data_IF_437206325735
#
_entry.id   IF_437206325735
#
_cell.length_a   1.000
_cell.length_b   1.000
_cell.length_c   1.000
_cell.angle_alpha   90.00
_cell.angle_beta   90.00
_cell.angle_gamma   90.00
#
_symmetry.space_group_name_H-M   'P 1'
#
loop_
_entity.id
_entity.type
_entity.pdbx_description
1 polymer ?
#
# COMPACT_ATOMS: atom_id res chain seq x y z
N UNK A 1 0.23 -23.01 12.11
CA UNK A 1 -0.39 -21.98 11.54
C UNK A 1 -1.02 -20.82 12.02
N UNK A 2 -2.29 -21.42 12.46
CA UNK A 2 -3.19 -20.71 12.73
C UNK A 2 -3.28 -19.75 13.92
N UNK A 3 -2.58 -19.79 15.03
CA UNK A 3 -2.30 -19.23 15.96
C UNK A 3 -0.48 -18.18 15.79
N UNK A 4 -0.47 -18.11 14.62
CA UNK A 4 0.51 -17.03 13.88
C UNK A 4 0.15 -16.05 13.06
N UNK A 5 -0.84 -16.17 12.37
CA UNK A 5 -1.44 -15.50 11.05
C UNK A 5 -2.87 -14.65 11.69
N UNK A 6 -3.28 -13.49 11.45
CA UNK A 6 -4.43 -13.30 11.67
C UNK A 6 -4.34 -12.35 10.03
N UNK A 7 -6.13 -12.58 9.50
CA UNK A 7 -6.53 -11.81 8.40
C UNK A 7 -7.48 -10.98 8.33
N UNK A 8 -7.13 -9.77 7.96
CA UNK A 8 -8.53 -8.74 8.19
C UNK A 8 -9.14 -8.60 6.91
N UNK A 9 -10.17 -8.16 6.86
CA UNK A 9 -10.62 -8.12 5.29
C UNK A 9 -10.99 -6.15 4.94
N UNK A 10 -10.32 -5.76 6.02
CA UNK A 10 -10.39 -4.10 5.75
C UNK A 10 -9.40 -3.54 5.01
N UNK A 11 -9.52 -2.96 3.84
CA UNK A 11 -8.42 -2.39 2.96
C UNK A 11 -8.58 -1.21 3.43
N UNK A 12 -6.91 -0.84 3.59
CA UNK A 12 -5.92 0.25 4.23
C UNK A 12 -5.81 1.46 3.83
N UNK A 13 -6.34 2.50 4.24
CA UNK A 13 -6.18 3.79 3.21
C UNK A 13 -5.84 5.04 4.18
N UNK A 14 -5.78 6.62 3.49
CA UNK A 14 -6.07 7.84 4.70
C UNK A 14 -7.09 8.07 5.67
N UNK A 15 -8.17 7.36 5.34
CA UNK A 15 -9.71 7.47 6.07
C UNK A 15 -9.62 6.51 7.18
N UNK A 16 -10.48 6.65 8.44
CA UNK A 16 -10.63 5.85 9.56
C UNK A 16 -12.08 5.54 9.95
N UNK A 17 -12.34 4.23 9.46
CA UNK A 17 -13.89 3.57 9.29
C UNK A 17 -14.57 4.31 8.46
N UNK A 18 -14.21 4.49 7.22
CA UNK A 18 -15.19 4.96 6.35
C UNK A 18 -15.29 3.95 4.72
N UNK A 19 -16.47 4.12 4.44
CA UNK A 19 -17.00 3.60 3.34
C UNK A 19 -16.72 4.11 1.96
N UNK A 20 -15.41 3.46 0.94
CA UNK A 20 -15.04 4.00 -0.31
C UNK A 20 -15.53 2.66 -1.12
N UNK A 21 -15.10 3.27 -2.71
CA UNK A 21 -15.74 2.31 -3.37
C UNK A 21 -14.99 1.55 -3.56
N UNK A 22 -14.51 0.31 -3.85
CA UNK A 22 -13.90 -0.69 -4.32
C UNK A 22 -14.02 -0.79 -5.99
N UNK A 23 -13.24 -0.55 -6.65
CA UNK A 23 -13.94 -0.57 -8.48
C UNK A 23 -12.97 -1.50 -8.84
N UNK A 24 -13.62 -2.47 -10.14
CA UNK A 24 -12.99 -3.53 -10.57
C UNK A 24 -12.89 -3.67 -12.15
N UNK A 25 -11.70 -2.84 -12.35
CA UNK A 25 -11.95 -2.62 -14.17
C UNK A 25 -12.38 -4.04 -14.85
N UNK A 26 -12.57 -5.30 -14.49
CA UNK A 26 -13.05 -6.33 -15.59
C UNK A 26 -13.25 -7.75 -14.00
N UNK A 27 -14.13 -8.68 -14.15
CA UNK A 27 -14.78 -9.44 -13.25
C UNK A 27 -14.05 -10.67 -13.82
N UNK A 28 -13.09 -11.15 -13.02
CA UNK A 28 -12.21 -12.45 -12.95
C UNK A 28 -11.91 -12.62 -11.83
N UNK A 29 -12.39 -13.94 -11.35
CA UNK A 29 -11.95 -14.44 -10.01
C UNK A 29 -10.67 -14.86 -9.98
N UNK A 30 -10.26 -14.38 -8.73
CA UNK A 30 -9.22 -14.26 -8.22
C UNK A 30 -8.17 -13.29 -8.90
N UNK A 31 -8.77 -12.15 -9.77
CA UNK A 31 -8.05 -11.13 -9.56
C UNK A 31 -7.95 -9.77 -8.77
N UNK A 32 -6.38 -9.13 -8.65
CA UNK A 32 -5.98 -8.99 -7.97
C UNK A 32 -6.00 -7.37 -8.22
N UNK A 33 -5.99 -6.82 -9.79
CA UNK A 33 -5.85 -5.16 -9.73
C UNK A 33 -7.35 -4.64 -9.61
N UNK A 34 -7.90 -4.89 -8.68
CA UNK A 34 -9.01 -3.31 -8.03
C UNK A 34 -8.34 -2.69 -7.41
N UNK A 35 -9.13 -1.48 -7.48
CA UNK A 35 -8.69 -0.12 -7.11
C UNK A 35 -9.71 0.39 -5.78
N UNK A 36 -9.66 0.77 -4.50
CA UNK A 36 -9.75 1.08 -3.49
C UNK A 36 -9.94 2.83 -3.65
N UNK A 37 -11.49 3.35 -3.54
CA UNK A 37 -11.71 4.56 -3.45
C UNK A 37 -11.84 5.30 -5.17
N UNK A 38 -10.56 5.49 -5.93
CA UNK A 38 -10.53 6.12 -7.18
C UNK A 38 -10.66 5.03 -8.09
N UNK A 39 -10.94 5.28 -9.44
CA UNK A 39 -10.81 4.26 -10.27
C UNK A 39 -9.93 4.59 -11.19
N UNK A 40 -8.66 4.10 -10.82
CA UNK A 40 -6.84 4.20 -10.92
C UNK A 40 -6.12 2.80 -11.23
N UNK A 41 -5.50 2.76 -11.95
CA UNK A 41 -4.68 1.10 -12.13
C UNK A 41 -3.35 1.51 -11.53
N UNK A 42 -2.72 0.78 -11.10
CA UNK A 42 -1.01 1.13 -10.67
C UNK A 42 -0.19 1.63 -11.31
N UNK A 43 -0.54 2.31 -12.44
CA UNK A 43 0.10 3.29 -13.07
C UNK A 43 -0.50 5.13 -12.32
N UNK A 44 -1.53 5.21 -12.04
CA UNK A 44 -2.73 5.95 -11.57
C UNK A 44 -3.28 6.67 -13.00
N UNK A 45 -3.23 6.03 -13.97
CA UNK A 45 -4.50 5.95 -15.36
C UNK A 45 -5.97 5.95 -14.92
N UNK A 46 -6.85 6.25 -15.11
CA UNK A 46 -8.54 6.23 -14.89
C UNK A 46 -8.70 5.37 -15.83
N UNK A 47 -9.70 4.31 -15.26
CA UNK A 47 -10.08 3.46 -15.98
C UNK A 47 -11.79 3.42 -15.70
N UNK A 48 -12.32 2.60 -16.51
CA UNK A 48 -14.44 2.39 -16.09
C UNK A 48 -14.06 1.12 -15.68
N UNK A 49 -14.57 1.41 -14.65
CA UNK A 49 -14.64 -0.09 -13.40
C UNK A 49 -16.33 -0.54 -14.02
N UNK A 50 -15.83 -2.00 -14.34
CA UNK A 50 -16.91 -2.57 -14.65
C UNK A 50 -17.63 -2.93 -13.80
N UNK A 51 -17.65 -3.12 -12.17
CA UNK A 51 -18.23 -3.50 -11.29
C UNK A 51 -17.93 -2.64 -10.41
N UNK A 52 -18.86 -1.70 -8.85
CA UNK A 52 -18.59 -1.34 -8.40
C UNK A 52 -19.21 -1.62 -6.90
N UNK A 53 -18.76 -1.49 -5.90
CA UNK A 53 -19.45 -1.75 -4.38
C UNK A 53 -18.59 -1.06 -3.37
N UNK A 54 -19.61 -0.60 -2.14
CA UNK A 54 -18.67 0.03 -0.97
C UNK A 54 -18.41 -1.13 -0.09
N UNK A 55 -17.15 -0.58 0.36
CA UNK A 55 -16.64 -1.78 1.29
C UNK A 55 -15.98 -0.48 2.40
N UNK A 56 -15.86 -1.32 4.16
CA UNK A 56 -15.53 -0.10 4.91
C UNK A 56 -14.26 -1.01 5.23
N UNK A 57 -13.48 0.67 4.88
CA UNK A 57 -12.04 0.45 4.89
C UNK A 57 -11.64 1.17 6.01
N UNK A 58 -10.25 1.32 6.71
CA UNK A 58 -9.55 2.00 7.72
C UNK A 58 -8.30 2.45 7.51
N UNK A 59 -7.42 2.81 8.46
CA UNK A 59 -6.09 3.04 8.62
C UNK A 59 -5.71 2.45 9.43
N UNK A 60 -4.10 2.26 9.56
CA UNK A 60 -3.03 1.14 10.48
C UNK A 60 -3.29 2.72 11.99
N UNK A 61 -3.40 3.86 11.56
CA UNK A 61 -3.44 4.56 12.62
C UNK A 61 -4.57 3.95 13.46
N UNK A 62 -5.59 4.12 13.19
CA UNK A 62 -6.78 3.26 13.63
C UNK A 62 -6.72 2.28 14.23
N UNK A 63 -6.35 1.04 13.37
CA UNK A 63 -6.27 -0.43 13.53
C UNK A 63 -4.85 -0.19 15.30
N UNK A 64 -4.60 0.59 15.35
CA UNK A 64 -3.20 0.64 16.43
C UNK A 64 -3.85 1.58 17.45
N UNK A 65 -4.74 2.38 16.88
CA UNK A 65 -5.34 3.53 18.37
C UNK A 65 -6.05 2.76 19.34
N UNK A 66 -7.13 2.02 18.56
CA UNK A 66 -8.11 1.16 18.63
C UNK A 66 -7.61 -0.39 19.35
N UNK A 67 -6.26 -0.83 19.52
CA UNK A 67 -5.96 -1.84 19.75
C UNK A 67 -6.14 -3.26 19.18
N UNK A 68 -6.34 -2.81 17.53
CA UNK A 68 -7.10 -4.04 16.70
C UNK A 68 -5.47 -4.78 16.46
N UNK A 69 -4.99 -3.52 16.54
CA UNK A 69 -3.72 -4.58 15.53
C UNK A 69 -2.22 -3.74 16.36
N UNK A 70 -1.53 -4.63 17.07
CA UNK A 70 -0.02 -4.09 17.95
C UNK A 70 0.65 -3.91 17.19
N UNK A 71 1.04 -2.70 17.69
CA UNK A 71 2.46 -2.27 16.67
C UNK A 71 3.35 -2.90 16.14
N UNK A 72 3.59 -2.30 15.08
CA UNK A 72 4.41 -3.81 13.90
C UNK A 72 5.76 -3.35 13.96
N UNK A 73 6.58 -4.18 13.80
CA UNK A 73 7.84 -3.87 13.78
C UNK A 73 8.29 -4.06 12.34
N UNK A 74 8.01 -4.66 11.26
CA UNK A 74 8.02 -5.15 9.94
C UNK A 74 6.59 -4.59 9.10
N UNK A 75 6.55 -3.73 7.95
CA UNK A 75 5.42 -3.21 7.16
C UNK A 75 5.89 -4.18 5.89
N UNK A 76 5.09 -4.61 5.13
CA UNK A 76 5.10 -5.01 3.48
C UNK A 76 3.86 -4.02 2.94
N UNK A 77 3.82 -3.49 2.04
CA UNK A 77 2.79 -2.46 1.74
C UNK A 77 3.26 -2.71 0.21
N UNK A 78 1.62 -3.87 -0.06
CA UNK A 78 2.37 -4.36 -2.05
C UNK A 78 0.47 -4.20 -2.30
N UNK A 79 -0.09 -3.06 -2.61
CA UNK A 79 -0.92 -2.92 -3.48
C UNK A 79 -0.87 -2.20 -4.63
N UNK A 80 -2.15 -1.89 -5.48
CA UNK A 80 -2.31 -1.58 -7.10
C UNK A 80 -2.33 0.09 -6.74
N UNK A 81 -2.08 0.81 -6.09
CA UNK A 81 -1.67 2.49 -7.02
C UNK A 81 -2.11 3.48 -5.17
N UNK A 82 -2.18 3.11 -4.18
CA UNK A 82 -2.85 3.60 -2.88
C UNK A 82 -1.79 3.89 -2.29
N UNK A 83 -0.52 3.61 -2.15
CA UNK A 83 0.40 2.75 -1.33
C UNK A 83 0.73 3.72 -0.59
N UNK A 84 0.89 5.40 -0.78
CA UNK A 84 1.07 6.63 0.00
C UNK A 84 -0.28 7.05 0.54
N UNK A 85 -1.19 6.45 0.22
CA UNK A 85 -2.70 6.56 1.10
C UNK A 85 -2.45 6.11 2.22
N UNK A 86 -1.68 4.64 2.31
CA UNK A 86 -1.32 3.93 3.13
C UNK A 86 -0.62 4.24 3.90
N UNK A 87 0.61 4.92 3.45
CA UNK A 87 1.29 5.61 4.39
C UNK A 87 1.05 6.79 5.12
N UNK A 88 -0.01 7.47 4.30
CA UNK A 88 -0.44 9.17 5.13
C UNK A 88 -1.91 8.68 6.15
N UNK A 89 -2.43 7.22 6.40
CA UNK A 89 -2.77 6.51 6.88
C UNK A 89 -2.08 6.02 7.90
N UNK A 90 -0.91 5.79 8.58
CA UNK A 90 0.21 5.17 9.02
C UNK A 90 0.80 6.35 9.76
N UNK A 91 0.87 7.29 9.75
CA UNK A 91 1.75 8.14 9.97
C UNK A 91 2.21 8.43 11.56
N UNK A 92 1.10 8.05 12.33
CA UNK A 92 1.28 8.44 14.01
C UNK A 92 1.75 6.65 14.32
N UNK A 93 1.65 5.49 13.69
CA UNK A 93 2.01 4.28 13.99
C UNK A 93 3.33 4.16 13.55
N UNK A 94 4.19 5.09 12.32
CA UNK A 94 4.97 4.76 11.25
C UNK A 94 6.29 5.52 12.22
N UNK A 95 5.98 6.44 13.15
CA UNK A 95 7.15 7.27 13.60
C UNK A 95 7.17 6.24 15.39
N UNK A 96 6.33 6.05 15.42
CA UNK A 96 7.01 4.75 16.49
C UNK A 96 8.42 3.86 16.10
N UNK A 97 9.18 3.57 17.19
CA UNK A 97 10.69 3.56 17.43
C UNK A 97 10.23 1.77 16.73
N UNK A 98 9.38 1.34 17.50
CA UNK A 98 9.24 -0.42 17.12
C UNK A 98 9.06 -0.58 15.38
N UNK A 99 8.69 -0.03 14.69
CA UNK A 99 8.49 0.09 13.32
C UNK A 99 10.29 0.41 13.05
N UNK A 100 10.67 -0.86 12.63
CA UNK A 100 12.05 -1.01 12.23
C UNK A 100 12.25 -0.68 10.52
N UNK A 101 11.09 -1.59 9.84
CA UNK A 101 11.82 -1.27 8.46
C UNK A 101 10.04 -1.27 7.51
N UNK A 102 10.12 -1.11 6.34
CA UNK A 102 8.90 -0.59 5.41
C UNK A 102 9.77 -1.32 4.08
N UNK A 103 8.65 -2.22 3.39
CA UNK A 103 8.69 -3.25 1.78
C UNK A 103 7.73 -2.15 1.01
N UNK A 104 7.56 -1.76 0.51
CA UNK A 104 6.74 -1.17 -0.33
C UNK A 104 6.64 -1.22 -1.76
N UNK A 105 6.02 -1.54 -2.22
CA UNK A 105 6.13 -1.56 -3.71
C UNK A 105 5.71 0.00 -4.45
N UNK A 106 6.88 0.06 -5.33
CA UNK A 106 6.92 1.06 -6.01
C UNK A 106 6.73 1.74 -7.61
N UNK A 107 5.93 1.98 -8.66
CA UNK A 107 5.99 2.20 -9.82
C UNK A 107 6.53 3.52 -9.76
N UNK A 108 7.81 3.41 -10.68
CA UNK A 108 8.75 4.70 -11.13
C UNK A 108 7.86 5.35 -11.94
N UNK A 109 7.51 4.83 -12.99
CA UNK A 109 6.52 5.41 -14.35
C UNK A 109 5.65 6.09 -13.64
N UNK A 110 4.95 5.61 -12.57
CA UNK A 110 3.67 7.15 -11.32
C UNK A 110 4.39 7.65 -10.58
N UNK A 111 4.58 9.53 -11.61
CA UNK A 111 5.88 10.12 -10.50
C UNK A 111 5.23 10.77 -9.70
N UNK A 112 4.03 10.70 -9.67
CA UNK A 112 3.27 11.55 -8.20
C UNK A 112 3.62 11.13 -7.07
N UNK A 113 3.21 9.63 -7.30
CA UNK A 113 3.34 9.03 -6.00
C UNK A 113 4.85 8.08 -5.61
N UNK A 114 5.35 8.12 -6.59
CA UNK A 114 6.83 7.78 -6.29
C UNK A 114 7.18 9.01 -5.68
N UNK A 115 7.32 9.98 -5.61
CA UNK A 115 7.64 11.64 -4.83
C UNK A 115 6.66 11.52 -3.50
N UNK A 116 5.40 11.36 -3.40
CA UNK A 116 4.67 11.24 -2.37
C UNK A 116 5.29 10.56 -1.53
N UNK A 117 5.53 8.67 -1.75
CA UNK A 117 6.10 8.14 -1.06
C UNK A 117 7.36 8.38 -0.16
N UNK A 118 8.17 8.43 -1.62
CA UNK A 118 9.96 9.46 -1.23
C UNK A 118 9.58 10.42 0.14
N UNK A 119 9.00 11.31 -0.05
CA UNK A 119 9.02 12.64 0.56
C UNK A 119 8.20 12.32 2.18
N UNK A 120 6.85 11.54 2.32
CA UNK A 120 6.59 10.69 3.46
C UNK A 120 7.59 9.95 4.17
N UNK A 121 8.19 9.16 3.75
CA UNK A 121 9.33 8.36 4.56
C UNK A 121 10.32 8.81 4.17
N UNK A 122 10.52 9.54 4.10
CA UNK A 122 12.37 10.57 4.51
C UNK A 122 11.18 11.85 5.58
N UNK A 123 10.12 12.48 5.83
CA UNK A 123 9.63 13.08 6.85
C UNK A 123 9.62 12.13 7.99
N UNK A 124 9.00 10.77 7.90
CA UNK A 124 9.09 9.47 8.85
C UNK A 124 10.42 9.11 9.59
N UNK A 125 11.96 10.16 8.79
CA UNK A 125 13.17 9.56 9.26
C UNK A 125 13.14 8.28 8.83
N UNK A 126 12.68 7.24 7.77
CA UNK A 126 12.79 6.08 6.92
C UNK A 126 14.18 6.33 5.90
N UNK A 127 14.99 5.59 5.79
CA UNK A 127 16.44 5.62 5.08
C UNK A 127 16.17 4.37 4.23
N UNK A 128 16.57 4.82 2.81
CA UNK A 128 16.80 3.80 1.88
C UNK A 128 17.71 2.77 1.95
N UNK A 129 17.32 1.47 1.53
CA UNK A 129 18.05 0.56 1.65
C UNK A 129 18.65 0.33 0.26
N UNK A 130 17.70 -0.40 -0.30
CA UNK A 130 17.52 -1.34 -1.55
C UNK A 130 16.15 -0.96 -2.32
N UNK A 131 16.57 -1.46 -3.39
CA UNK A 131 15.29 -1.95 -4.12
C UNK A 131 15.33 -3.21 -5.13
N UNK A 132 14.38 -4.18 -5.48
CA UNK A 132 14.30 -5.69 -6.29
C UNK A 132 13.13 -5.49 -6.75
N UNK A 133 12.97 -6.16 -7.71
CA UNK A 133 12.13 -7.63 -8.38
C UNK A 133 12.37 -8.58 -8.97
N UNK A 134 11.36 -9.00 -8.83
CA UNK A 134 11.43 -10.64 -9.69
C UNK A 134 12.00 -10.34 -10.91
N UNK A 135 12.93 -11.02 -11.32
CA UNK A 135 13.65 -11.26 -12.96
C UNK A 135 13.02 -11.51 -14.23
N UNK A 136 11.57 -12.13 -13.80
CA UNK A 136 10.85 -12.11 -14.70
C UNK A 136 10.64 -10.72 -15.21
N UNK A 137 9.92 -9.35 -14.44
CA UNK A 137 10.11 -8.35 -14.85
C UNK A 137 10.77 -7.38 -15.38
N UNK A 138 12.50 -7.81 -15.39
CA UNK A 138 13.39 -7.41 -16.70
C UNK A 138 12.71 -7.19 -17.81
N UNK A 139 12.27 -8.67 -18.18
CA UNK A 139 11.85 -8.35 -19.84
C UNK A 139 10.17 -8.10 -19.95
N UNK A 140 9.69 -7.90 -18.99
CA UNK A 140 8.51 -7.49 -19.42
C UNK A 140 8.29 -5.83 -19.02
N UNK A 141 7.86 -5.70 -20.35
CA UNK A 141 8.10 -3.90 -20.93
C UNK A 141 6.69 -3.26 -19.99
N UNK A 142 6.10 -3.36 -19.56
CA UNK A 142 4.63 -3.16 -18.56
C UNK A 142 5.30 -2.80 -17.23
N UNK A 143 5.87 -4.09 -16.34
CA UNK A 143 6.63 -3.95 -14.99
C UNK A 143 7.97 -3.44 -14.91
N UNK A 144 8.89 -3.48 -15.66
CA UNK A 144 10.17 -3.35 -15.86
C UNK A 144 10.77 -2.23 -14.68
N UNK A 145 9.55 -1.05 -14.33
CA UNK A 145 9.80 -0.56 -13.40
C UNK A 145 9.60 0.12 -12.16
N UNK A 146 8.56 -1.41 -11.95
CA UNK A 146 7.93 -1.95 -10.71
C UNK A 146 9.10 -2.66 -9.67
N UNK A 147 8.98 -1.93 -8.48
CA UNK A 147 10.62 -2.53 -7.60
C UNK A 147 9.92 -2.32 -6.07
N UNK A 148 9.84 -3.58 -5.25
CA UNK A 148 9.73 -3.27 -3.78
C UNK A 148 11.15 -2.50 -3.33
N UNK A 149 10.84 -1.50 -2.74
CA UNK A 149 11.82 -0.76 -2.31
C UNK A 149 11.92 -0.93 -0.67
N UNK A 150 12.98 -1.15 -0.14
CA UNK A 150 13.09 -1.30 1.49
C UNK A 150 13.78 0.17 1.97
N UNK A 151 12.96 0.20 3.17
CA UNK A 151 13.81 1.51 4.23
C UNK A 151 13.63 0.86 5.14
N UNK A 152 14.83 1.04 5.87
CA UNK A 152 14.97 0.81 7.38
C UNK A 152 15.03 2.32 8.17
N UNK A 153 14.81 2.31 9.65
CA UNK A 153 14.42 3.51 10.38
C UNK A 153 16.18 3.64 11.57
N UNK A 154 16.67 4.95 11.30
CA UNK A 154 17.66 5.16 11.76
C UNK A 154 17.51 5.64 13.45
#
# INVERSE_FOLDING_TARGET
LENKVMISQLPLSDKNFSHLTMNEPEFIEGWSMNSYGKATDYEGKKFNAVQKYKILGTSIDSLTKNNILKSPNYIKIDVDGIEDKILIGGKKTLKNKKVKSISIEVNENYKSQYKSIIKILKELRFVFKHKKHAEIYNKNKKFNKVFNYVFYKK
#
